data_IF_904539875631
#
_entry.id   IF_904539875631
#
_cell.length_a   1.000
_cell.length_b   1.000
_cell.length_c   1.000
_cell.angle_alpha   90.00
_cell.angle_beta   90.00
_cell.angle_gamma   90.00
#
_symmetry.space_group_name_H-M   'P 1'
#
loop_
_entity.id
_entity.type
_entity.pdbx_description
1 polymer ?
#
# COMPACT_ATOMS: atom_id res chain seq x y z
N UNK A 1 -33.02 28.19 18.10
CA UNK A 1 -32.17 26.91 18.48
C UNK A 1 -32.25 25.77 17.49
N UNK A 2 -33.57 24.93 17.81
CA UNK A 2 -33.55 23.48 17.14
C UNK A 2 -33.75 23.68 15.20
N UNK A 3 -34.34 24.56 14.88
CA UNK A 3 -34.46 25.56 13.18
C UNK A 3 -32.80 25.36 12.72
N UNK A 4 -32.11 26.29 13.96
CA UNK A 4 -30.54 26.35 12.91
C UNK A 4 -29.69 25.11 13.20
N UNK A 5 -30.17 24.48 14.64
CA UNK A 5 -29.41 23.24 14.60
C UNK A 5 -30.11 22.28 13.39
N UNK A 6 -31.15 22.21 12.87
CA UNK A 6 -31.64 20.80 11.86
C UNK A 6 -31.13 21.37 10.24
N UNK A 7 -30.79 23.22 9.86
CA UNK A 7 -29.90 23.40 9.29
C UNK A 7 -28.38 23.28 8.98
N UNK A 8 -27.72 23.24 10.08
CA UNK A 8 -26.49 22.53 10.71
C UNK A 8 -26.27 21.54 10.06
N UNK A 9 -27.15 20.28 10.58
CA UNK A 9 -26.85 19.03 10.41
C UNK A 9 -27.20 18.61 8.96
N UNK A 10 -28.23 19.21 8.54
CA UNK A 10 -28.44 18.94 7.29
C UNK A 10 -27.24 19.21 6.43
N UNK A 11 -27.15 20.65 6.11
CA UNK A 11 -25.76 20.80 5.21
C UNK A 11 -24.73 20.29 5.42
N UNK A 12 -24.60 19.53 6.93
CA UNK A 12 -23.40 18.87 6.90
C UNK A 12 -23.57 17.70 6.64
N UNK A 13 -24.06 16.82 6.66
CA UNK A 13 -24.52 15.83 5.73
C UNK A 13 -24.61 15.52 4.26
N UNK A 14 -25.14 17.17 3.91
CA UNK A 14 -25.04 16.89 2.40
C UNK A 14 -23.23 17.36 1.92
N UNK A 15 -22.69 18.62 2.95
CA UNK A 15 -21.11 18.18 2.46
C UNK A 15 -20.17 17.28 2.14
N UNK A 16 -20.60 15.96 3.70
CA UNK A 16 -19.75 14.74 3.86
C UNK A 16 -19.94 14.34 2.67
N UNK A 17 -21.04 13.58 2.46
CA UNK A 17 -21.82 12.78 1.11
C UNK A 17 -21.01 13.58 -0.31
N UNK A 18 -21.03 14.88 -0.12
CA UNK A 18 -20.17 15.17 -1.39
C UNK A 18 -18.98 15.13 -1.66
N UNK A 19 -18.18 15.71 -0.94
CA UNK A 19 -17.22 15.59 -0.57
C UNK A 19 -16.26 14.13 -0.45
N UNK A 20 -16.31 13.40 0.40
CA UNK A 20 -16.06 12.20 0.73
C UNK A 20 -15.60 11.49 -0.41
N UNK A 21 -16.83 11.19 -1.53
CA UNK A 21 -15.95 10.23 -2.31
C UNK A 21 -14.48 10.95 -3.65
N UNK A 22 -14.75 12.13 -2.97
CA UNK A 22 -13.35 13.61 -3.55
C UNK A 22 -12.30 13.26 -2.94
N UNK A 23 -12.72 12.94 -1.34
CA UNK A 23 -11.19 12.79 -0.50
C UNK A 23 -10.69 11.30 -0.50
N UNK A 24 -11.89 10.16 -0.60
CA UNK A 24 -11.27 8.80 -0.58
C UNK A 24 -11.98 7.98 -1.59
N UNK A 25 -11.76 8.29 -2.86
CA UNK A 25 -12.21 7.95 -4.10
C UNK A 25 -11.79 6.05 -3.97
N UNK A 26 -12.84 5.66 -3.88
CA UNK A 26 -13.33 4.39 -4.86
C UNK A 26 -13.12 4.00 -6.11
N UNK A 27 -13.22 3.01 -6.64
CA UNK A 27 -13.13 2.89 -8.23
C UNK A 27 -14.40 3.57 -9.03
N UNK A 28 -15.72 3.68 -8.70
CA UNK A 28 -16.44 4.71 -8.96
C UNK A 28 -16.85 5.75 -8.09
N UNK A 29 -17.08 7.27 -8.48
CA UNK A 29 -17.78 8.30 -7.65
C UNK A 29 -18.95 7.28 -7.03
N UNK A 30 -19.85 6.87 -8.09
CA UNK A 30 -21.25 6.29 -7.41
C UNK A 30 -21.33 5.32 -6.25
N UNK A 31 -20.32 4.68 -6.92
CA UNK A 31 -19.80 3.29 -5.63
C UNK A 31 -19.55 3.55 -4.39
N UNK A 32 -18.62 5.25 -4.50
CA UNK A 32 -17.82 5.60 -3.23
C UNK A 32 -19.06 6.35 -2.56
N UNK A 33 -19.78 6.86 -3.04
CA UNK A 33 -21.09 7.61 -2.43
C UNK A 33 -21.76 6.76 -1.91
N UNK A 34 -22.50 5.70 -2.57
CA UNK A 34 -23.35 4.73 -2.00
C UNK A 34 -22.60 3.71 -0.56
N UNK A 35 -21.46 3.38 -0.56
CA UNK A 35 -21.05 2.81 0.02
C UNK A 35 -20.51 3.80 1.80
N UNK A 36 -20.24 4.83 1.35
CA UNK A 36 -19.95 6.02 2.46
C UNK A 36 -21.29 6.73 3.12
N UNK A 37 -22.62 6.79 2.26
CA UNK A 37 -23.90 6.68 2.39
C UNK A 37 -24.59 5.77 3.46
N UNK A 38 -24.15 4.52 3.46
CA UNK A 38 -24.72 3.07 4.26
C UNK A 38 -24.05 3.25 4.97
N UNK A 39 -22.36 3.01 5.01
CA UNK A 39 -21.88 3.10 6.90
C UNK A 39 -21.66 5.00 7.29
N UNK A 40 -21.10 5.21 6.58
CA UNK A 40 -20.87 6.86 7.48
C UNK A 40 -22.52 7.49 7.77
N UNK A 41 -22.97 7.14 6.79
CA UNK A 41 -24.82 7.86 7.42
C UNK A 41 -25.19 7.49 8.40
N UNK A 42 -25.17 6.36 8.68
CA UNK A 42 -25.41 5.96 9.90
C UNK A 42 -24.97 6.16 11.58
N UNK A 43 -23.16 6.20 11.00
CA UNK A 43 -22.60 7.27 12.05
C UNK A 43 -22.99 8.57 12.50
N UNK A 44 -23.06 9.24 11.11
CA UNK A 44 -23.66 10.84 11.33
C UNK A 44 -25.43 10.66 12.04
N UNK A 45 -26.09 10.10 11.66
CA UNK A 45 -27.46 9.50 12.39
C UNK A 45 -27.27 10.04 13.78
N UNK A 46 -26.65 8.40 14.34
CA UNK A 46 -26.44 8.43 15.49
C UNK A 46 -25.65 9.18 16.33
N UNK A 47 -24.35 9.54 15.83
CA UNK A 47 -23.40 10.34 16.69
C UNK A 47 -23.59 11.82 16.35
N UNK A 48 -23.42 12.07 14.92
CA UNK A 48 -23.24 13.73 14.50
C UNK A 48 -24.42 13.94 15.09
N UNK A 49 -25.77 13.59 14.82
CA UNK A 49 -26.96 14.45 14.99
C UNK A 49 -26.74 14.60 16.67
N UNK A 50 -26.29 13.76 17.17
CA UNK A 50 -26.62 14.06 19.14
C UNK A 50 -25.67 15.06 19.52
N UNK A 51 -24.05 14.64 19.16
CA UNK A 51 -23.23 15.23 19.12
C UNK A 51 -23.75 17.24 18.80
N UNK A 52 -24.20 17.60 17.81
CA UNK A 52 -24.10 18.46 17.17
C UNK A 52 -25.18 19.30 17.99
N UNK A 53 -26.59 18.37 18.57
CA UNK A 53 -27.64 19.22 19.54
C UNK A 53 -26.58 19.38 20.68
N UNK A 54 -26.39 18.71 21.54
CA UNK A 54 -25.42 18.48 22.86
C UNK A 54 -24.29 19.89 22.61
N UNK A 55 -23.58 20.00 21.83
CA UNK A 55 -23.18 20.89 21.39
C UNK A 55 -23.65 22.48 21.68
N UNK A 56 -24.78 22.69 21.12
CA UNK A 56 -25.56 23.61 21.00
C UNK A 56 -26.19 24.06 22.49
N UNK A 57 -26.32 23.06 23.27
CA UNK A 57 -26.63 23.36 24.90
C UNK A 57 -25.83 23.48 25.59
N UNK A 58 -24.45 23.23 25.37
CA UNK A 58 -23.07 23.29 26.32
C UNK A 58 -22.54 24.71 25.44
N UNK A 59 -22.42 25.02 24.29
CA UNK A 59 -22.00 26.34 24.07
C UNK A 59 -22.76 27.88 24.72
N UNK A 60 -23.98 27.57 25.01
CA UNK A 60 -25.04 27.78 25.32
C UNK A 60 -24.55 28.83 26.72
N UNK A 61 -24.31 27.46 27.59
CA UNK A 61 -23.60 28.33 29.10
C UNK A 61 -22.31 28.98 29.19
N UNK A 62 -21.30 28.02 28.49
CA UNK A 62 -19.95 28.45 28.05
C UNK A 62 -19.86 29.47 27.00
N UNK A 63 -20.42 30.31 27.20
CA UNK A 63 -20.31 31.62 25.72
C UNK A 63 -18.95 32.15 25.56
N UNK A 64 -17.55 31.97 27.16
CA UNK A 64 -16.35 32.92 26.33
C UNK A 64 -15.45 31.45 26.03
N UNK A 65 -15.97 30.29 26.36
CA UNK A 65 -14.98 29.20 25.66
C UNK A 65 -15.75 28.47 24.53
N UNK A 66 -17.11 28.79 23.94
CA UNK A 66 -18.08 28.53 23.18
C UNK A 66 -17.19 27.94 21.73
N UNK A 67 -16.31 28.26 21.47
CA UNK A 67 -15.36 27.83 20.14
C UNK A 67 -15.03 26.56 20.34
N UNK A 68 -13.72 26.87 21.96
CA UNK A 68 -12.78 25.39 21.91
C UNK A 68 -14.43 24.38 22.63
N UNK A 69 -14.93 24.62 23.32
CA UNK A 69 -15.74 23.69 23.44
C UNK A 69 -16.76 22.97 22.69
N UNK A 70 -17.14 23.23 21.45
CA UNK A 70 -18.04 23.17 20.22
C UNK A 70 -16.82 22.53 19.53
N UNK A 71 -15.44 22.86 19.29
CA UNK A 71 -14.11 21.78 18.43
C UNK A 71 -14.43 20.72 19.54
N UNK A 72 -13.89 20.56 20.84
CA UNK A 72 -13.85 19.26 21.94
C UNK A 72 -15.22 18.14 21.39
N UNK A 73 -16.16 18.66 21.48
CA UNK A 73 -17.88 17.89 21.41
C UNK A 73 -18.08 17.41 19.87
N UNK A 74 -17.13 17.84 19.11
CA UNK A 74 -17.45 17.24 17.69
C UNK A 74 -16.05 16.78 17.88
N UNK A 75 -14.44 16.74 17.58
CA UNK A 75 -13.52 16.10 17.53
C UNK A 75 -13.44 15.27 18.11
N UNK A 76 -13.07 15.44 19.66
CA UNK A 76 -12.69 14.34 20.22
C UNK A 76 -13.29 13.04 20.66
N UNK A 77 -14.98 13.05 20.16
CA UNK A 77 -15.65 11.18 20.30
C UNK A 77 -15.27 10.97 18.98
N UNK A 78 -15.35 12.16 17.91
CA UNK A 78 -15.01 11.13 16.82
C UNK A 78 -13.29 10.53 16.50
N UNK A 79 -12.52 10.77 16.93
CA UNK A 79 -11.23 10.65 17.25
C UNK A 79 -11.36 9.35 17.87
N UNK A 80 -12.13 8.85 19.33
CA UNK A 80 -12.20 7.82 20.05
C UNK A 80 -12.62 6.90 19.53
N UNK A 81 -14.00 7.17 18.58
CA UNK A 81 -14.55 6.24 17.72
C UNK A 81 -13.74 5.27 16.43
N UNK A 82 -13.32 6.69 16.25
CA UNK A 82 -11.53 6.35 14.82
C UNK A 82 -11.33 5.14 15.48
N UNK A 83 -10.30 5.44 16.49
CA UNK A 83 -9.82 4.80 17.22
C UNK A 83 -10.05 3.30 17.42
N UNK A 84 -10.82 3.07 18.12
CA UNK A 84 -11.89 2.16 18.40
C UNK A 84 -12.04 1.62 17.90
N UNK A 85 -12.49 1.86 16.34
CA UNK A 85 -13.01 1.10 15.64
C UNK A 85 -12.19 0.61 14.33
N UNK A 86 -11.09 1.01 14.60
CA UNK A 86 -9.94 0.76 13.41
C UNK A 86 -8.43 0.28 14.04
N UNK A 87 -8.74 0.44 15.12
CA UNK A 87 -7.11 0.54 16.05
C UNK A 87 -6.35 1.42 16.44
N UNK A 88 -5.56 1.27 16.79
CA UNK A 88 -4.20 2.00 17.43
C UNK A 88 -2.88 1.61 15.77
N UNK A 89 -2.76 0.23 15.38
CA UNK A 89 -1.45 0.27 14.21
C UNK A 89 -2.42 0.31 13.13
N UNK A 90 -3.68 0.86 12.63
CA UNK A 90 -3.87 0.85 11.88
C UNK A 90 -4.74 2.14 11.02
N UNK A 91 -4.64 3.28 11.38
CA UNK A 91 -5.27 4.58 11.53
C UNK A 91 -4.58 5.30 10.50
N UNK A 92 -2.91 5.06 10.98
CA UNK A 92 -1.70 6.15 9.86
C UNK A 92 -1.53 5.35 8.54
N UNK A 93 -2.14 4.19 8.72
CA UNK A 93 -1.18 3.28 7.30
C UNK A 93 -2.18 2.55 6.45
N UNK A 94 -3.48 2.30 6.97
CA UNK A 94 -4.26 0.68 6.60
C UNK A 94 -5.47 1.05 5.73
N UNK A 95 -6.45 2.07 6.29
CA UNK A 95 -7.49 2.47 4.90
C UNK A 95 -8.08 3.82 5.31
N UNK A 96 -8.63 4.20 4.18
CA UNK A 96 -9.21 5.44 3.88
C UNK A 96 -10.60 5.49 5.24
N UNK A 97 -11.25 4.59 5.90
CA UNK A 97 -12.37 4.53 6.16
C UNK A 97 -11.87 5.35 7.69
N UNK A 98 -10.93 4.92 8.55
CA UNK A 98 -10.50 5.41 9.67
C UNK A 98 -10.53 7.30 9.77
N UNK A 99 -10.72 7.85 8.50
CA UNK A 99 -10.22 8.93 8.33
C UNK A 99 -11.90 9.79 8.44
N UNK A 100 -12.87 9.22 8.07
CA UNK A 100 -14.17 9.40 7.91
C UNK A 100 -14.71 9.84 9.04
N UNK A 101 -14.83 9.43 9.97
CA UNK A 101 -15.54 9.64 10.94
C UNK A 101 -15.04 11.01 11.55
N UNK A 102 -13.55 11.35 11.69
CA UNK A 102 -13.22 12.55 12.07
C UNK A 102 -13.34 13.71 10.55
N UNK A 103 -13.26 13.33 9.42
CA UNK A 103 -13.64 13.85 8.60
C UNK A 103 -14.92 14.56 8.63
N UNK A 104 -16.01 13.73 8.76
CA UNK A 104 -17.45 13.85 9.28
C UNK A 104 -17.33 15.55 10.44
N UNK A 105 -16.99 15.06 11.45
CA UNK A 105 -17.09 15.82 12.74
C UNK A 105 -16.39 17.22 12.38
N UNK A 106 -15.32 17.18 11.24
CA UNK A 106 -14.36 18.44 11.02
C UNK A 106 -15.55 19.40 10.18
N UNK A 107 -16.62 18.94 9.42
CA UNK A 107 -17.55 19.23 8.33
C UNK A 107 -18.76 20.24 9.49
N UNK A 108 -18.81 18.80 10.71
CA UNK A 108 -20.02 19.15 11.40
C UNK A 108 -19.47 20.65 12.22
N UNK A 109 -18.74 20.48 12.78
CA UNK A 109 -18.11 21.69 13.41
C UNK A 109 -17.90 23.07 12.73
N UNK A 110 -17.39 22.85 11.58
CA UNK A 110 -17.23 24.17 10.73
C UNK A 110 -18.61 24.78 10.33
N UNK A 111 -19.50 23.94 9.74
CA UNK A 111 -20.95 24.37 9.78
C UNK A 111 -21.40 25.08 10.56
N UNK A 112 -20.95 24.24 11.90
CA UNK A 112 -22.05 24.62 13.23
C UNK A 112 -21.64 26.10 13.87
N UNK A 113 -20.10 26.28 13.70
CA UNK A 113 -19.24 27.41 13.96
C UNK A 113 -19.75 28.56 12.96
N UNK A 114 -20.16 28.51 11.48
CA UNK A 114 -20.39 29.38 10.69
C UNK A 114 -22.06 29.73 10.94
N UNK A 115 -22.93 28.77 10.90
CA UNK A 115 -23.91 28.99 10.99
C UNK A 115 -24.44 29.12 12.22
N UNK A 116 -24.58 28.34 13.55
CA UNK A 116 -24.66 28.79 14.39
C UNK A 116 -24.59 29.55 15.43
N UNK A 117 -22.97 29.68 15.83
CA UNK A 117 -22.60 30.11 16.56
C UNK A 117 -22.06 31.44 15.69
N UNK A 118 -22.36 31.51 14.31
CA UNK A 118 -21.23 32.84 13.51
C UNK A 118 -20.69 33.45 14.20
N UNK A 119 -19.21 32.43 13.97
CA UNK A 119 -17.79 32.81 14.28
C UNK A 119 -17.36 34.24 13.56
N UNK A 120 -17.04 35.38 14.28
CA UNK A 120 -16.25 36.34 13.41
C UNK A 120 -14.93 36.10 13.19
N UNK A 121 -14.84 35.96 12.35
CA UNK A 121 -13.06 35.64 11.57
C UNK A 121 -11.83 36.53 11.94
N UNK A 122 -12.34 37.80 12.68
CA UNK A 122 -11.46 39.19 12.70
C UNK A 122 -10.43 38.32 13.28
N UNK A 123 -10.36 37.90 14.45
CA UNK A 123 -9.41 37.51 15.72
C UNK A 123 -8.40 36.17 15.00
N UNK A 124 -7.04 36.65 15.44
CA UNK A 124 -5.80 35.36 15.13
C UNK A 124 -6.39 34.15 15.68
N UNK A 125 -6.74 34.37 16.91
CA UNK A 125 -6.88 33.29 17.97
C UNK A 125 -8.10 32.60 17.34
N UNK A 126 -9.08 33.12 16.91
CA UNK A 126 -10.33 32.49 16.57
C UNK A 126 -9.72 31.71 15.03
N UNK A 127 -9.76 32.54 14.20
CA UNK A 127 -8.63 31.73 12.66
C UNK A 127 -8.22 30.74 13.19
N UNK A 128 -7.09 30.35 14.24
CA UNK A 128 -6.33 29.02 14.77
C UNK A 128 -6.84 27.81 14.88
N UNK A 129 -8.20 28.29 15.69
CA UNK A 129 -9.24 27.42 16.16
C UNK A 129 -10.01 26.58 15.01
N UNK A 130 -10.63 27.69 14.15
CA UNK A 130 -11.58 27.29 12.75
C UNK A 130 -10.25 26.52 11.70
N UNK A 131 -8.92 26.41 11.62
CA UNK A 131 -8.25 25.96 10.86
C UNK A 131 -8.00 24.22 11.15
N UNK A 132 -7.94 23.95 12.98
CA UNK A 132 -7.36 22.97 13.36
C UNK A 132 -8.14 22.07 13.02
N UNK A 133 -9.61 22.02 12.94
CA UNK A 133 -9.75 20.72 11.78
C UNK A 133 -9.32 20.50 10.80
N UNK A 134 -9.12 21.18 9.93
CA UNK A 134 -8.62 21.11 8.63
C UNK A 134 -6.98 20.74 9.18
N UNK A 135 -6.15 20.87 10.10
CA UNK A 135 -4.86 20.49 10.36
C UNK A 135 -5.05 18.93 11.12
N UNK A 136 -5.60 19.02 11.94
CA UNK A 136 -6.09 17.34 12.16
C UNK A 136 -6.70 16.38 11.01
N UNK A 137 -7.42 17.08 10.45
CA UNK A 137 -7.59 15.80 9.19
C UNK A 137 -6.10 15.98 8.22
N UNK A 138 -5.33 16.90 7.86
CA UNK A 138 -4.01 16.51 7.32
C UNK A 138 -3.43 15.72 7.82
N UNK A 139 -3.23 16.23 9.53
CA UNK A 139 -2.24 14.97 9.94
C UNK A 139 -2.70 13.58 9.75
N UNK A 140 -3.75 13.43 9.82
CA UNK A 140 -4.20 11.91 9.80
C UNK A 140 -4.34 11.27 8.31
N UNK A 141 -4.95 12.12 7.99
CA UNK A 141 -5.05 11.16 6.14
C UNK A 141 -4.21 11.62 5.46
N UNK A 142 -3.43 12.64 5.44
CA UNK A 142 -1.95 13.24 4.83
C UNK A 142 -1.40 12.08 4.18
N UNK A 143 -0.57 11.03 5.32
CA UNK A 143 0.39 9.91 4.85
C UNK A 143 -0.89 9.12 3.79
N UNK A 144 -1.80 8.49 3.89
CA UNK A 144 -2.74 7.72 3.17
C UNK A 144 -2.58 8.90 1.76
N UNK A 145 -2.79 9.67 1.51
CA UNK A 145 -3.04 10.39 0.39
C UNK A 145 -1.94 10.21 -0.32
N UNK A 146 -0.78 10.84 0.28
CA UNK A 146 0.77 11.22 -0.19
C UNK A 146 0.91 9.28 -0.44
N UNK A 147 0.64 8.27 0.26
CA UNK A 147 1.00 6.79 -0.68
C UNK A 147 0.12 6.61 -1.61
N UNK A 148 -0.98 6.88 -1.58
CA UNK A 148 -2.07 6.41 -2.57
C UNK A 148 -1.32 7.09 -4.13
N UNK A 149 -0.75 8.37 -3.67
CA UNK A 149 -0.58 9.27 -5.09
C UNK A 149 0.73 8.81 -5.74
N UNK A 150 1.63 8.11 -4.48
CA UNK A 150 3.12 7.49 -4.99
C UNK A 150 2.55 6.45 -5.80
N UNK A 151 1.75 5.36 -5.08
CA UNK A 151 1.19 4.55 -5.70
C UNK A 151 0.53 4.14 -7.06
N UNK A 152 -0.28 5.39 -7.25
CA UNK A 152 -0.87 5.79 -8.68
C UNK A 152 0.19 6.23 -9.52
N UNK A 153 1.16 6.85 -9.41
CA UNK A 153 2.12 7.36 -10.22
C UNK A 153 3.00 6.31 -10.27
N UNK A 154 3.50 5.36 -9.47
CA UNK A 154 4.15 4.19 -10.12
C UNK A 154 3.09 3.30 -10.98
N UNK A 155 1.96 2.73 -10.80
CA UNK A 155 1.11 1.90 -11.76
C UNK A 155 0.98 2.37 -12.40
N UNK A 156 0.86 3.65 -12.60
CA UNK A 156 1.20 4.35 -14.31
C UNK A 156 2.12 4.15 -15.08
N UNK A 157 2.98 4.75 -14.58
CA UNK A 157 4.70 4.09 -14.95
C UNK A 157 4.81 2.57 -15.01
N UNK A 158 4.21 1.78 -14.52
CA UNK A 158 4.29 0.57 -14.81
C UNK A 158 3.52 0.09 -16.07
N UNK A 159 2.63 0.40 -16.70
CA UNK A 159 1.37 0.39 -17.42
C UNK A 159 1.88 1.16 -18.68
N UNK A 160 2.74 1.90 -18.40
CA UNK A 160 3.57 2.65 -19.81
C UNK A 160 4.86 1.69 -20.38
N UNK A 161 5.53 1.43 -18.88
CA UNK A 161 6.76 0.75 -19.62
C UNK A 161 6.70 -0.75 -19.65
N UNK A 162 6.08 -1.26 -19.78
CA UNK A 162 5.65 -2.76 -19.69
C UNK A 162 6.59 -3.56 -18.16
N UNK A 163 6.82 -4.60 -18.89
CA UNK A 163 7.64 -5.65 -17.39
C UNK A 163 9.12 -5.82 -18.22
N UNK A 164 9.97 -5.79 -17.49
CA UNK A 164 11.32 -6.27 -18.30
C UNK A 164 11.11 -7.61 -18.93
N UNK A 165 12.16 -7.61 -19.47
CA UNK A 165 12.45 -9.58 -19.92
C UNK A 165 13.94 -9.30 -19.96
N UNK A 166 14.01 -10.47 -19.39
CA UNK A 166 14.93 -11.14 -18.98
C UNK A 166 15.59 -12.33 -19.83
N UNK A 167 16.33 -12.48 -20.21
CA UNK A 167 16.64 -14.26 -21.43
C UNK A 167 18.00 -14.62 -20.06
N UNK A 168 18.26 -15.87 -20.40
CA UNK A 168 18.83 -16.45 -19.79
C UNK A 168 19.80 -17.31 -20.81
N UNK A 169 20.87 -17.21 -20.94
CA UNK A 169 21.92 -18.26 -21.66
C UNK A 169 22.86 -19.15 -20.99
N UNK A 170 23.12 -20.04 -21.52
CA UNK A 170 24.00 -20.96 -21.25
C UNK A 170 24.81 -22.02 -22.27
N UNK A 171 25.93 -22.13 -22.02
CA UNK A 171 26.91 -22.35 -23.24
C UNK A 171 26.01 -21.85 -24.81
N UNK A 172 26.15 -20.40 -24.78
CA UNK A 172 25.34 -19.82 -26.02
C UNK A 172 24.20 -20.11 -26.82
N UNK A 173 23.88 -20.96 -25.80
CA UNK A 173 21.88 -21.48 -26.25
C UNK A 173 21.28 -20.27 -24.90
N UNK A 174 20.45 -19.96 -25.87
CA UNK A 174 19.12 -18.91 -24.95
C UNK A 174 17.82 -20.50 -23.97
N UNK A 175 17.94 -20.29 -23.20
CA UNK A 175 17.23 -21.06 -22.33
C UNK A 175 15.97 -20.50 -22.24
N UNK A 176 14.73 -21.03 -22.41
CA UNK A 176 13.64 -20.27 -22.44
C UNK A 176 13.21 -20.54 -20.97
N UNK A 177 12.47 -19.19 -20.13
CA UNK A 177 12.39 -19.22 -18.84
C UNK A 177 10.90 -18.44 -18.97
N UNK A 178 10.36 -19.04 -17.71
CA UNK A 178 8.81 -18.75 -17.32
C UNK A 178 9.26 -17.31 -16.00
N UNK A 179 9.31 -16.55 -16.50
CA UNK A 179 8.93 -15.20 -15.50
C UNK A 179 8.07 -14.72 -14.85
N UNK A 180 8.31 -14.35 -13.30
CA UNK A 180 7.37 -13.39 -12.85
C UNK A 180 7.85 -12.49 -12.61
N UNK A 181 6.87 -11.21 -12.93
CA UNK A 181 7.16 -9.92 -12.76
C UNK A 181 6.67 -9.60 -11.57
N UNK A 182 7.29 -8.42 -10.74
CA UNK A 182 6.88 -7.61 -9.45
C UNK A 182 7.32 -6.24 -9.48
N UNK A 183 6.28 -5.26 -9.29
CA UNK A 183 7.16 -3.65 -9.17
C UNK A 183 6.38 -2.73 -7.90
N UNK A 184 7.01 -2.62 -7.25
CA UNK A 184 6.00 -1.41 -6.32
C UNK A 184 7.17 -0.57 -6.20
N UNK A 185 6.78 0.48 -5.53
CA UNK A 185 7.31 1.90 -4.99
C UNK A 185 8.03 1.62 -3.90
N UNK A 186 7.73 1.10 -3.06
CA UNK A 186 9.01 0.98 -1.75
C UNK A 186 9.48 -0.66 -1.88
N UNK A 187 9.32 -1.04 -2.79
CA UNK A 187 9.53 -2.74 -2.85
C UNK A 187 9.28 -3.56 -2.07
N UNK A 188 7.93 -3.06 -0.92
CA UNK A 188 6.91 -3.53 0.14
C UNK A 188 5.83 -4.81 -0.67
N UNK A 189 5.71 -5.75 -0.76
CA UNK A 189 4.74 -6.70 -1.25
C UNK A 189 5.63 -7.98 -2.55
N UNK A 190 7.13 -7.42 -2.84
CA UNK A 190 7.09 -8.07 -3.71
C UNK A 190 8.05 -9.17 -2.80
N UNK A 191 7.18 -10.27 -2.49
CA UNK A 191 8.23 -10.96 -1.83
C UNK A 191 9.55 -12.13 -2.61
N UNK A 192 10.44 -12.06 -2.17
CA UNK A 192 11.20 -12.68 -2.83
C UNK A 192 11.09 -14.25 -2.82
N UNK A 193 10.83 -14.81 -1.93
CA UNK A 193 10.43 -16.06 -1.66
C UNK A 193 12.16 -17.14 -1.75
N UNK A 194 12.18 -17.66 -0.39
CA UNK A 194 13.84 -17.97 -0.86
C UNK A 194 13.34 -19.72 -0.80
N UNK A 195 12.45 -20.44 -1.39
CA UNK A 195 12.18 -22.02 -1.23
C UNK A 195 12.45 -22.37 -2.79
N UNK A 196 13.67 -23.11 -2.10
CA UNK A 196 14.35 -24.04 -3.56
C UNK A 196 13.33 -25.02 -3.04
N UNK A 197 13.18 -26.16 -4.74
CA UNK A 197 12.36 -27.61 -4.39
C UNK A 197 13.37 -28.51 -5.28
N UNK A 198 13.45 -29.47 -4.68
CA UNK A 198 14.43 -30.78 -5.28
C UNK A 198 13.73 -30.71 -6.57
N UNK A 199 14.03 -31.70 -7.55
CA UNK A 199 14.11 -32.17 -8.85
C UNK A 199 13.67 -33.51 -8.67
N UNK A 200 12.82 -32.99 -9.22
CA UNK A 200 11.87 -35.13 -9.09
C UNK A 200 12.92 -35.88 -10.53
N UNK A 201 13.11 -37.03 -9.97
CA UNK A 201 13.61 -37.84 -11.45
C UNK A 201 13.17 -37.59 -12.79
N UNK A 202 11.97 -37.37 -12.59
CA UNK A 202 11.29 -36.94 -13.78
C UNK A 202 11.50 -35.21 -14.31
N UNK A 203 11.29 -35.19 -15.29
CA UNK A 203 11.07 -33.88 -16.23
C UNK A 203 10.08 -33.13 -15.60
N UNK A 204 10.15 -31.87 -15.20
CA UNK A 204 9.13 -31.19 -14.17
C UNK A 204 8.35 -30.43 -15.23
N UNK A 205 7.28 -30.59 -15.78
CA UNK A 205 6.47 -29.50 -16.56
C UNK A 205 6.85 -28.49 -16.21
N UNK A 206 7.04 -27.59 -16.98
CA UNK A 206 7.35 -26.09 -16.44
C UNK A 206 8.58 -25.68 -15.91
N UNK A 207 9.99 -26.18 -15.66
CA UNK A 207 10.77 -25.88 -15.75
C UNK A 207 12.02 -26.38 -16.74
N UNK A 208 12.94 -25.49 -17.19
CA UNK A 208 13.56 -25.76 -18.27
C UNK A 208 14.86 -26.34 -17.41
N UNK A 209 15.46 -27.62 -18.10
CA UNK A 209 16.79 -28.17 -16.94
C UNK A 209 17.64 -28.17 -18.02
N UNK A 210 18.98 -26.97 -17.64
CA UNK A 210 20.47 -27.14 -17.48
C UNK A 210 21.14 -28.38 -17.47
N UNK A 211 21.92 -29.22 -18.15
CA UNK A 211 23.20 -30.06 -17.30
C UNK A 211 24.40 -29.23 -17.63
N UNK A 212 25.08 -29.79 -16.31
CA UNK A 212 26.51 -28.91 -15.83
C UNK A 212 27.02 -29.87 -15.44
N UNK A 213 28.38 -30.29 -16.35
CA UNK A 213 28.95 -31.04 -16.02
C UNK A 213 30.69 -30.58 -15.27
N UNK A 214 30.74 -28.88 -15.24
CA UNK A 214 31.72 -28.42 -15.29
C UNK A 214 31.03 -26.86 -14.33
N UNK A 215 31.75 -25.97 -13.45
CA UNK A 215 31.57 -25.17 -13.27
C UNK A 215 30.95 -24.04 -14.29
N UNK A 216 29.55 -23.95 -14.29
CA UNK A 216 28.65 -22.78 -15.45
C UNK A 216 28.91 -21.04 -15.26
N UNK A 217 29.39 -20.33 -15.81
CA UNK A 217 28.78 -18.92 -16.04
C UNK A 217 28.07 -18.90 -16.70
N UNK A 218 26.28 -18.63 -16.28
CA UNK A 218 25.38 -18.09 -16.73
C UNK A 218 25.29 -16.63 -17.34
N UNK A 219 24.74 -16.18 -18.70
CA UNK A 219 24.98 -15.09 -18.75
C UNK A 219 23.38 -14.56 -19.43
N UNK A 220 23.47 -13.39 -18.82
CA UNK A 220 22.06 -12.91 -18.78
C UNK A 220 21.51 -11.95 -19.79
N UNK A 221 20.83 -11.65 -20.04
CA UNK A 221 20.75 -10.16 -20.95
C UNK A 221 19.13 -9.56 -20.58
N UNK A 222 19.15 -8.36 -20.38
CA UNK A 222 18.04 -7.40 -19.99
C UNK A 222 17.23 -6.79 -20.94
N UNK A 223 16.14 -6.26 -21.20
CA UNK A 223 15.59 -5.26 -21.99
C UNK A 223 14.03 -4.74 -21.41
N UNK A 224 14.00 -3.64 -21.22
CA UNK A 224 13.16 -2.64 -21.05
C UNK A 224 13.32 -2.05 -19.41
N UNK A 225 14.21 -2.65 -19.08
CA UNK A 225 14.71 -1.66 -17.80
C UNK A 225 15.75 -0.86 -17.79
N UNK A 226 15.91 0.12 -16.99
CA UNK A 226 16.83 0.99 -16.98
C UNK A 226 18.10 0.59 -15.24
N UNK A 227 19.57 0.78 -16.04
CA UNK A 227 20.12 0.78 -14.63
C UNK A 227 20.70 -0.88 -14.74
N UNK A 228 22.07 -0.95 -13.80
CA UNK A 228 22.76 -2.05 -13.73
C UNK A 228 21.80 -3.20 -12.96
N UNK A 229 21.10 -4.62 -13.06
CA UNK A 229 20.45 -5.08 -12.18
C UNK A 229 21.52 -6.17 -11.19
N UNK A 230 21.44 -6.69 -10.05
CA UNK A 230 21.94 -7.04 -9.10
C UNK A 230 20.78 -8.95 -9.45
N UNK A 231 21.38 -9.81 -9.82
CA UNK A 231 21.30 -11.29 -9.16
C UNK A 231 21.46 -12.10 -8.50
N UNK A 232 20.16 -12.66 -7.95
CA UNK A 232 20.22 -13.08 -6.67
C UNK A 232 20.14 -14.73 -6.95
N UNK A 233 20.95 -15.76 -6.85
CA UNK A 233 20.70 -17.41 -7.22
C UNK A 233 20.53 -17.84 -5.51
N UNK A 234 19.33 -18.47 -5.36
CA UNK A 234 19.19 -19.66 -4.37
C UNK A 234 19.02 -20.84 -4.19
N UNK A 235 19.85 -21.67 -3.98
CA UNK A 235 20.16 -23.03 -4.29
C UNK A 235 20.39 -23.52 -3.13
N UNK A 236 20.58 -25.29 -2.69
CA UNK A 236 21.36 -25.98 -1.81
C UNK A 236 22.37 -26.50 -2.30
N UNK A 237 23.54 -26.20 -1.36
CA UNK A 237 25.01 -26.80 -2.05
C UNK A 237 24.85 -28.65 -1.56
N UNK A 238 23.70 -28.86 -1.06
CA UNK A 238 23.69 -30.38 -0.52
C UNK A 238 23.82 -30.90 1.39
N UNK A 239 24.57 -29.49 1.66
CA UNK A 239 24.33 -29.35 3.30
C UNK A 239 23.74 -28.35 3.43
N UNK A 240 23.75 -27.01 3.23
CA UNK A 240 23.38 -26.00 3.56
C UNK A 240 22.78 -24.98 2.21
N UNK A 241 21.17 -24.00 3.06
CA UNK A 241 20.59 -23.29 1.73
C UNK A 241 22.23 -22.34 1.58
N UNK A 242 22.08 -21.33 0.31
CA UNK A 242 22.91 -20.56 -0.54
C UNK A 242 22.29 -19.69 -1.03
N UNK A 243 22.97 -18.70 -1.05
CA UNK A 243 22.16 -17.08 -1.72
C UNK A 243 23.95 -16.95 -2.07
N UNK A 244 24.00 -16.36 -4.04
CA UNK A 244 24.76 -16.13 -4.65
C UNK A 244 24.46 -14.51 -4.87
N UNK A 245 24.82 -13.40 -5.09
CA UNK A 245 24.37 -12.66 -5.06
C UNK A 245 25.65 -11.82 -5.84
N UNK A 246 25.19 -11.46 -7.53
CA UNK A 246 26.05 -11.16 -8.48
C UNK A 246 25.53 -9.63 -8.76
N UNK A 247 26.37 -8.22 -8.95
CA UNK A 247 26.20 -6.91 -10.01
C UNK A 247 26.11 -7.43 -11.15
N UNK A 248 25.72 -7.36 -12.25
CA UNK A 248 25.36 -6.67 -13.58
C UNK A 248 24.85 -8.24 -14.37
N UNK A 249 25.53 -9.07 -15.16
CA UNK A 249 24.66 -10.03 -16.06
C UNK A 249 25.44 -11.06 -16.16
N UNK A 250 26.45 -11.27 -15.55
CA UNK A 250 26.35 -13.07 -15.06
C UNK A 250 26.71 -13.87 -13.69
N UNK A 251 26.32 -14.77 -13.45
CA UNK A 251 26.59 -15.09 -12.52
C UNK A 251 27.03 -16.80 -12.64
N UNK A 252 28.06 -17.00 -11.78
CA UNK A 252 28.56 -18.07 -11.63
C UNK A 252 27.48 -19.41 -10.58
N UNK A 253 27.49 -20.47 -11.12
CA UNK A 253 27.15 -21.27 -10.62
C UNK A 253 28.31 -22.94 -9.93
N UNK A 254 28.49 -23.41 -9.13
CA UNK A 254 29.51 -24.61 -8.85
C UNK A 254 28.54 -25.74 -9.17
N UNK A 255 29.72 -26.80 -10.09
CA UNK A 255 28.92 -27.78 -10.46
C UNK A 255 28.64 -29.01 -9.47
N UNK A 256 29.44 -28.75 -7.84
CA UNK A 256 29.03 -29.75 -6.76
C UNK A 256 27.76 -29.46 -6.43
N UNK A 257 26.76 -28.58 -7.02
CA UNK A 257 25.71 -28.68 -6.17
C UNK A 257 24.67 -29.89 -6.42
N UNK A 258 23.56 -30.72 -5.55
CA UNK A 258 22.81 -31.59 -5.99
C UNK A 258 21.60 -30.74 -7.11
N UNK A 259 21.30 -31.73 -8.06
CA UNK A 259 19.90 -31.78 -8.89
C UNK A 259 18.55 -31.09 -8.17
N UNK A 260 18.27 -29.71 -8.56
CA UNK A 260 17.53 -28.99 -8.39
C UNK A 260 16.97 -27.28 -9.32
N UNK A 261 16.07 -27.40 -8.65
CA UNK A 261 15.85 -25.90 -9.10
C UNK A 261 16.21 -24.70 -8.45
N UNK A 262 17.04 -24.15 -9.37
CA UNK A 262 17.58 -23.12 -8.79
C UNK A 262 16.39 -21.77 -9.10
N UNK A 263 16.71 -21.12 -7.75
CA UNK A 263 15.39 -19.82 -7.87
C UNK A 263 16.61 -18.60 -8.42
N UNK A 264 15.44 -18.07 -9.82
CA UNK A 264 16.46 -16.58 -10.18
C UNK A 264 15.85 -15.57 -9.33
N UNK A 265 16.75 -14.88 -9.24
CA UNK A 265 15.75 -13.26 -9.01
C UNK A 265 16.70 -11.98 -9.25
N UNK A 266 15.78 -11.78 -10.08
CA UNK A 266 16.69 -10.30 -10.78
C UNK A 266 16.19 -9.06 -10.48
N UNK A 267 17.03 -8.23 -9.90
CA UNK A 267 16.59 -6.97 -8.92
C UNK A 267 17.05 -5.73 -9.23
N UNK A 268 16.49 -4.44 -9.93
CA UNK A 268 17.13 -3.19 -10.18
C UNK A 268 16.64 -2.42 -9.23
N UNK A 269 17.48 -1.29 -9.05
CA UNK A 269 17.56 -0.09 -7.79
C UNK A 269 16.39 0.40 -7.99
N UNK A 270 15.29 0.49 -8.92
CA UNK A 270 13.85 1.27 -8.67
C UNK A 270 12.79 0.05 -8.55
N UNK A 271 12.86 -1.00 -7.82
CA UNK A 271 12.70 -1.92 -7.13
C UNK A 271 11.28 -2.90 -8.01
N UNK A 272 12.21 -2.90 -9.36
CA UNK A 272 11.59 -3.65 -10.61
C UNK A 272 12.59 -5.35 -10.43
N UNK A 273 11.77 -6.08 -10.45
CA UNK A 273 11.94 -7.79 -9.66
C UNK A 273 11.53 -8.82 -10.93
N UNK A 274 12.42 -9.43 -11.29
CA UNK A 274 11.76 -10.31 -11.83
C UNK A 274 12.13 -11.64 -11.66
N UNK A 275 11.40 -12.68 -11.29
CA UNK A 275 11.68 -13.83 -10.64
C UNK A 275 11.16 -15.80 -11.46
N UNK A 276 12.15 -16.25 -11.59
CA UNK A 276 12.33 -17.53 -12.46
C UNK A 276 12.66 -18.39 -12.06
N UNK A 277 12.55 -20.08 -12.34
CA UNK A 277 13.24 -21.38 -11.86
C UNK A 277 13.72 -22.21 -13.14
N UNK A 278 15.08 -22.30 -12.82
CA UNK A 278 15.92 -23.20 -13.94
C UNK A 278 16.24 -24.81 -13.02
N UNK A 279 15.68 -25.91 -13.33
CA UNK A 279 16.30 -27.03 -13.42
C UNK A 279 18.07 -27.20 -13.71
N UNK A 280 18.73 -27.83 -12.37
CA UNK A 280 20.37 -28.02 -12.84
C UNK A 280 19.79 -29.70 -13.15
N UNK A 281 20.30 -30.51 -13.58
CA UNK A 281 20.83 -31.25 -13.76
C UNK A 281 22.74 -31.58 -13.74
N UNK A 282 23.56 -32.12 -12.58
CA UNK A 282 24.38 -32.68 -12.33
C UNK A 282 24.47 -34.15 -13.10
N UNK A 283 25.29 -34.32 -13.87
CA UNK A 283 25.42 -35.92 -14.36
C UNK A 283 25.87 -36.81 -13.49
N UNK A 284 26.22 -36.24 -12.02
CA UNK A 284 26.46 -37.29 -10.85
C UNK A 284 25.35 -37.42 -10.16
N UNK A 285 24.76 -38.91 -10.17
CA UNK A 285 23.62 -39.18 -9.61
C UNK A 285 24.53 -39.09 -7.98
N UNK A 286 23.65 -38.68 -7.27
CA UNK A 286 23.86 -38.69 -5.57
C UNK A 286 24.34 -39.94 -5.20
N UNK A 287 24.68 -40.90 -5.60
CA UNK A 287 25.39 -42.56 -5.41
C UNK A 287 26.08 -42.50 -6.14
N UNK A 288 27.23 -41.44 -6.48
CA UNK A 288 28.64 -41.80 -7.26
C UNK A 288 28.68 -42.24 -8.35
N UNK A 289 27.73 -42.84 -9.56
CA UNK A 289 27.74 -43.11 -10.57
C UNK A 289 27.11 -42.06 -11.53
N UNK A 290 28.64 -41.64 -12.38
CA UNK A 290 28.52 -40.81 -13.85
C UNK A 290 27.92 -42.12 -14.72
N UNK A 291 26.84 -41.16 -15.47
CA UNK A 291 26.85 -42.28 -16.87
C UNK A 291 28.02 -42.54 -17.96
#
# INVERSE_FOLDING_TARGET
MIKSKLKVIFLSIVLVLLLTPILFPLESYLQTVGTYTLVGGILMIVVGIPVTFLAGVVTRKMKQYAHIVNFIIHILPSLLVSIYMFGLASPLFSMPYAGVPIFASTIFYVVDEIIYQKINLRGRFIKGIFLLPAAVYLLYIGPSLYTGFLTRQTSTQINEKGSPEVSLTFDGEEIPIKSSYCWTSDGEGCVYGTEHFPLPEEKVNNVKEITMTSPATLDFSFENSEGEPTIYAYYHDGKDFKEIEEAGNKINIPNDIPEQAIKFVVKWDNNEMVKFFVGVRTGILTNGRTF
#
